data_IF_725099555954
#
_entry.id   IF_725099555954
#
_cell.length_a   1.000
_cell.length_b   1.000
_cell.length_c   1.000
_cell.angle_alpha   90.00
_cell.angle_beta   90.00
_cell.angle_gamma   90.00
#
_symmetry.space_group_name_H-M   'P 1'
#
loop_
_entity.id
_entity.type
_entity.pdbx_description
1 polymer ?
#
# COMPACT_ATOMS: atom_id res chain seq x y z
N UNK A 1 16.11 17.66 33.00
CA UNK A 1 15.91 17.56 31.63
C UNK A 1 15.92 16.39 31.39
N UNK A 2 14.78 15.65 30.81
CA UNK A 2 14.85 14.60 29.86
C UNK A 2 15.11 14.73 28.58
N UNK A 3 16.15 14.42 28.79
CA UNK A 3 16.73 14.18 26.87
C UNK A 3 16.07 13.47 26.05
N UNK A 4 15.04 14.33 24.94
CA UNK A 4 14.68 13.65 23.88
C UNK A 4 14.89 12.79 23.15
N UNK A 5 14.70 11.54 23.37
CA UNK A 5 15.34 10.39 22.35
C UNK A 5 15.40 10.98 21.14
N UNK A 6 16.43 10.68 20.14
CA UNK A 6 16.54 11.40 18.49
C UNK A 6 15.62 9.83 18.36
N UNK A 7 14.77 10.08 17.30
CA UNK A 7 14.01 8.83 16.43
C UNK A 7 14.89 7.95 15.81
N UNK A 8 14.85 7.14 15.95
CA UNK A 8 15.57 5.57 15.49
C UNK A 8 15.67 5.69 14.14
N UNK A 9 17.35 5.37 13.72
CA UNK A 9 17.16 5.40 12.29
C UNK A 9 16.45 3.39 11.92
N UNK A 10 15.14 3.59 11.16
CA UNK A 10 14.63 2.52 11.52
C UNK A 10 15.14 1.57 10.38
N UNK A 11 16.16 0.71 11.05
CA UNK A 11 16.41 -0.66 10.46
C UNK A 11 15.76 -1.70 10.49
N UNK A 12 14.94 -2.79 9.59
CA UNK A 12 14.21 -3.65 9.66
C UNK A 12 14.99 -4.60 10.69
N UNK A 13 16.07 -4.95 10.55
CA UNK A 13 17.08 -6.14 11.12
C UNK A 13 16.90 -5.77 13.13
N UNK A 14 17.04 -4.34 12.92
CA UNK A 14 16.61 -3.88 14.77
C UNK A 14 15.22 -4.13 15.11
N UNK A 15 14.56 -4.18 14.23
CA UNK A 15 13.36 -4.40 14.54
C UNK A 15 12.72 -5.64 14.49
N UNK A 16 13.18 -6.37 13.33
CA UNK A 16 12.98 -8.07 14.06
C UNK A 16 14.03 -8.59 15.27
N UNK A 17 15.03 -7.85 15.73
CA UNK A 17 15.39 -8.15 16.82
C UNK A 17 14.38 -7.70 18.21
N UNK A 18 13.91 -6.49 17.86
CA UNK A 18 12.78 -5.98 19.14
C UNK A 18 11.95 -6.66 19.33
N UNK A 19 11.41 -7.13 18.49
CA UNK A 19 10.06 -7.80 18.29
C UNK A 19 10.02 -9.36 18.66
N UNK A 20 11.39 -9.98 18.24
CA UNK A 20 11.80 -11.52 19.02
C UNK A 20 12.13 -11.21 20.41
N UNK A 21 12.69 -10.50 20.93
CA UNK A 21 13.44 -9.81 22.35
C UNK A 21 12.00 -9.58 23.17
N UNK A 22 10.60 -8.84 22.79
CA UNK A 22 9.22 -8.48 22.95
C UNK A 22 8.58 -9.82 22.94
N UNK A 23 8.60 -10.48 22.27
CA UNK A 23 8.03 -11.74 22.40
C UNK A 23 8.51 -12.98 23.00
N UNK A 24 9.75 -12.65 23.99
CA UNK A 24 9.79 -13.60 25.00
C UNK A 24 9.80 -13.21 26.39
N UNK A 25 9.37 -11.74 26.25
CA UNK A 25 8.22 -10.87 27.93
C UNK A 25 7.08 -10.77 27.77
N UNK A 26 6.40 -10.76 26.79
CA UNK A 26 4.94 -10.58 26.48
C UNK A 26 4.66 -12.06 26.23
N UNK A 27 3.86 -12.47 27.85
CA UNK A 27 3.06 -13.48 27.75
C UNK A 27 1.84 -13.38 26.53
N UNK A 28 1.42 -14.42 25.93
CA UNK A 28 0.79 -14.40 24.70
C UNK A 28 -0.69 -14.37 24.99
N UNK A 29 -0.68 -13.58 26.30
CA UNK A 29 -2.58 -13.55 26.40
C UNK A 29 -2.98 -12.39 26.25
N UNK A 30 -4.57 -12.50 25.19
CA UNK A 30 -4.91 -11.07 25.05
C UNK A 30 -5.42 -10.09 26.18
N UNK A 31 -4.46 -9.05 26.56
CA UNK A 31 -4.87 -8.23 27.56
C UNK A 31 -6.22 -7.70 26.70
N UNK A 32 -7.49 -7.40 27.52
CA UNK A 32 -8.76 -7.20 27.38
C UNK A 32 -8.64 -5.71 28.06
N UNK A 33 -8.28 -4.13 27.67
CA UNK A 33 -8.62 -3.36 28.18
C UNK A 33 -10.28 -2.65 28.55
N UNK A 34 -9.95 -1.42 29.05
CA UNK A 34 -11.63 -1.18 29.27
C UNK A 34 -12.31 -0.98 28.03
N UNK A 35 -11.81 -0.21 27.50
CA UNK A 35 -12.05 0.08 25.77
C UNK A 35 -12.02 -0.90 24.70
N UNK A 36 -12.10 -1.86 25.43
CA UNK A 36 -12.00 -3.47 24.57
C UNK A 36 -13.50 -3.80 24.25
N UNK A 37 -14.49 -3.57 23.46
CA UNK A 37 -15.54 -3.47 22.92
C UNK A 37 -15.75 -5.08 22.20
N UNK A 38 -15.95 -6.19 23.48
CA UNK A 38 -16.77 -7.62 22.82
C UNK A 38 -17.58 -7.98 22.19
N UNK A 39 -17.92 -7.86 21.17
CA UNK A 39 -18.96 -8.14 20.28
C UNK A 39 -19.35 -9.34 20.57
N UNK A 40 -20.47 -9.74 21.71
CA UNK A 40 -21.03 -11.29 21.48
C UNK A 40 -21.53 -11.59 20.28
N UNK A 41 -21.87 -11.80 19.30
CA UNK A 41 -22.94 -12.30 18.31
C UNK A 41 -23.34 -13.69 19.02
N UNK A 42 -24.21 -13.87 19.07
CA UNK A 42 -25.10 -14.88 19.60
C UNK A 42 -26.33 -15.22 18.26
N UNK A 43 -26.02 -16.03 17.45
CA UNK A 43 -26.93 -16.52 16.17
C UNK A 43 -28.76 -17.24 17.34
N UNK A 44 -28.29 -17.31 18.70
CA UNK A 44 -29.49 -17.12 18.81
C UNK A 44 -30.74 -16.18 19.91
N UNK A 45 -31.74 -16.60 20.08
CA UNK A 45 -33.11 -15.45 20.11
C UNK A 45 -32.43 -14.83 21.37
N UNK A 46 -33.26 -13.65 21.71
CA UNK A 46 -32.80 -12.71 22.86
C UNK A 46 -34.15 -13.66 24.08
N UNK A 47 -33.80 -14.17 24.76
CA UNK A 47 -34.16 -14.13 25.82
C UNK A 47 -33.88 -12.90 27.03
N UNK A 48 -34.98 -12.80 27.10
CA UNK A 48 -35.63 -11.55 27.85
C UNK A 48 -35.49 -11.70 29.59
N UNK A 49 -34.20 -10.95 30.09
CA UNK A 49 -33.82 -10.38 30.85
C UNK A 49 -32.58 -10.18 31.68
N UNK A 50 -32.06 -8.71 31.01
CA UNK A 50 -30.69 -8.50 31.71
C UNK A 50 -30.91 -7.76 32.68
N UNK A 51 -30.96 -7.94 34.01
CA UNK A 51 -30.88 -7.05 34.96
C UNK A 51 -29.90 -6.23 35.46
N UNK A 52 -29.08 -5.28 35.33
CA UNK A 52 -27.79 -5.04 35.49
C UNK A 52 -28.35 -4.52 37.04
N UNK A 53 -27.47 -5.47 38.40
CA UNK A 53 -26.97 -4.65 39.47
C UNK A 53 -25.59 -4.09 39.53
N UNK A 54 -25.58 -2.83 39.30
CA UNK A 54 -25.19 -1.75 39.83
C UNK A 54 -24.49 -1.53 41.57
N UNK A 55 -23.51 -1.01 41.70
CA UNK A 55 -23.48 -1.07 43.21
C UNK A 55 -23.93 0.45 43.43
N UNK A 56 -24.92 0.32 44.55
CA UNK A 56 -25.72 1.77 45.34
C UNK A 56 -24.37 2.48 45.68
N UNK A 57 -24.25 3.91 45.69
CA UNK A 57 -23.70 4.65 46.08
C UNK A 57 -24.60 6.25 46.36
N UNK A 58 -24.83 6.53 47.61
CA UNK A 58 -25.15 7.22 47.66
C UNK A 58 -24.42 9.12 48.08
N UNK A 59 -24.15 9.54 47.00
CA UNK A 59 -23.10 10.82 47.64
C UNK A 59 -24.48 12.03 46.65
N UNK A 60 -25.17 12.83 46.88
CA UNK A 60 -25.77 14.03 46.61
C UNK A 60 -24.96 14.77 46.16
N UNK A 61 -24.40 15.37 44.88
CA UNK A 61 -23.77 16.79 44.36
C UNK A 61 -23.26 16.29 43.14
N UNK A 62 -23.81 15.96 41.97
CA UNK A 62 -23.39 16.08 40.48
C UNK A 62 -24.98 17.18 40.09
N UNK A 63 -24.10 17.83 39.12
CA UNK A 63 -24.90 18.84 38.47
C UNK A 63 -25.97 17.87 37.80
N UNK A 64 -27.48 18.35 37.69
CA UNK A 64 -28.09 16.94 36.98
C UNK A 64 -27.92 17.42 35.30
N UNK A 65 -27.73 16.19 34.56
CA UNK A 65 -27.78 16.40 33.64
C UNK A 65 -28.77 16.82 32.73
N UNK A 66 -28.75 17.93 31.87
CA UNK A 66 -29.77 18.75 31.41
C UNK A 66 -30.24 17.01 30.27
N UNK A 67 -31.39 16.99 30.24
CA UNK A 67 -31.78 16.00 29.53
C UNK A 67 -32.48 16.82 27.98
N UNK A 68 -31.36 17.17 26.96
CA UNK A 68 -31.63 16.97 25.58
C UNK A 68 -32.63 16.22 25.45
N UNK A 69 -33.53 16.58 25.18
CA UNK A 69 -34.59 15.32 25.06
C UNK A 69 -34.44 15.47 23.08
N UNK A 70 -33.79 14.59 22.75
CA UNK A 70 -33.77 14.29 21.24
C UNK A 70 -34.61 13.78 20.76
N UNK A 71 -35.77 14.89 20.68
CA UNK A 71 -36.97 13.94 19.95
C UNK A 71 -36.50 13.96 17.91
N UNK A 72 -36.22 12.50 17.98
CA UNK A 72 -35.80 12.07 16.54
C UNK A 72 -37.23 12.45 15.95
N UNK A 73 -36.47 13.23 14.38
CA UNK A 73 -37.25 13.78 13.58
C UNK A 73 -36.90 12.86 12.53
N UNK A 74 -37.90 11.88 12.52
CA UNK A 74 -37.75 11.19 11.27
C UNK A 74 -38.42 11.65 9.99
N UNK A 75 -38.06 12.12 9.41
CA UNK A 75 -37.98 12.61 7.79
C UNK A 75 -37.68 11.89 6.94
N UNK A 76 -39.31 10.91 6.72
CA UNK A 76 -39.56 10.00 5.33
C UNK A 76 -38.70 10.50 4.44
N UNK A 77 -37.78 10.05 3.84
CA UNK A 77 -37.28 11.39 2.80
C UNK A 77 -37.72 9.99 1.45
N UNK A 78 -38.81 10.56 0.99
CA UNK A 78 -39.30 9.30 0.01
C UNK A 78 -38.36 10.07 -1.81
N UNK A 79 -38.06 8.70 -2.08
CA UNK A 79 -36.94 9.44 -2.75
C UNK A 79 -37.55 10.09 -3.94
N UNK A 80 -37.56 10.95 -4.45
CA UNK A 80 -37.81 11.59 -5.18
C UNK A 80 -37.16 10.77 -7.18
N UNK A 81 -38.64 10.02 -7.55
CA UNK A 81 -38.36 9.64 -8.60
C UNK A 81 -38.35 11.00 -9.59
N UNK A 82 -37.38 11.16 -9.68
CA UNK A 82 -36.60 11.64 -11.30
C UNK A 82 -37.64 11.22 -12.56
N UNK A 83 -38.31 11.73 -13.04
CA UNK A 83 -39.58 11.09 -13.99
C UNK A 83 -37.87 11.12 -15.29
N UNK A 84 -37.95 9.81 -15.43
CA UNK A 84 -36.91 9.38 -16.73
C UNK A 84 -37.80 9.67 -17.73
N UNK A 85 -37.91 10.09 -18.66
CA UNK A 85 -38.66 9.97 -19.74
C UNK A 85 -38.90 8.29 -20.21
N UNK A 86 -39.72 7.86 -20.34
CA UNK A 86 -40.27 6.76 -20.46
C UNK A 86 -39.81 6.08 -22.17
N UNK A 87 -39.75 7.07 -22.95
CA UNK A 87 -39.51 6.82 -24.36
C UNK A 87 -38.06 6.97 -24.70
N UNK A 88 -37.10 7.07 -23.77
CA UNK A 88 -35.53 6.75 -23.90
C UNK A 88 -35.31 5.64 -23.17
N UNK A 89 -36.28 4.79 -22.62
CA UNK A 89 -35.61 3.66 -21.25
C UNK A 89 -34.50 2.48 -21.97
N UNK A 90 -34.57 2.52 -23.25
CA UNK A 90 -34.09 0.86 -23.39
C UNK A 90 -32.82 0.28 -24.49
N UNK A 91 -32.40 1.74 -24.30
CA UNK A 91 -30.62 1.37 -25.47
C UNK A 91 -29.61 1.65 -24.95
N UNK A 92 -29.35 1.84 -23.34
CA UNK A 92 -27.72 1.92 -23.31
C UNK A 92 -27.20 1.01 -24.43
N UNK A 93 -26.62 1.79 -25.86
CA UNK A 93 -25.80 1.15 -26.78
C UNK A 93 -24.59 0.78 -25.75
N UNK A 94 -24.46 -0.62 -26.37
CA UNK A 94 -23.02 -1.35 -26.15
C UNK A 94 -21.79 -0.50 -25.99
N UNK A 95 -21.89 0.27 -26.72
CA UNK A 95 -20.45 1.54 -27.35
C UNK A 95 -20.27 1.95 -26.08
N UNK A 96 -21.57 2.38 -25.44
CA UNK A 96 -21.66 3.25 -24.36
C UNK A 96 -20.98 2.21 -22.94
N UNK A 97 -21.34 1.15 -22.36
CA UNK A 97 -21.17 0.30 -21.86
C UNK A 97 -20.43 0.04 -21.98
N UNK A 98 -19.49 -0.59 -23.37
CA UNK A 98 -18.15 -1.06 -23.30
C UNK A 98 -17.32 0.11 -22.70
N UNK A 99 -17.24 1.43 -23.33
CA UNK A 99 -16.63 2.63 -23.20
C UNK A 99 -16.68 2.58 -21.27
N UNK A 100 -17.53 3.09 -20.52
CA UNK A 100 -17.36 2.75 -19.00
C UNK A 100 -17.10 1.79 -18.56
N UNK A 101 -17.20 0.43 -18.71
CA UNK A 101 -16.58 -0.83 -18.56
C UNK A 101 -15.17 -0.62 -18.75
N UNK A 102 -14.50 -0.23 -19.73
CA UNK A 102 -12.81 -0.28 -20.27
C UNK A 102 -12.14 0.62 -18.86
N UNK A 103 -12.78 2.43 -18.46
CA UNK A 103 -12.69 3.01 -17.54
C UNK A 103 -12.18 1.45 -16.18
N UNK A 104 -13.02 1.13 -15.77
CA UNK A 104 -13.20 0.46 -14.36
C UNK A 104 -12.22 -0.77 -14.59
N UNK A 105 -12.52 -1.63 -15.87
CA UNK A 105 -11.39 -2.35 -16.01
C UNK A 105 -9.87 -2.36 -16.07
N UNK A 106 -9.36 -1.10 -16.56
CA UNK A 106 -8.36 -0.33 -16.34
C UNK A 106 -7.70 0.06 -15.31
N UNK A 107 -8.50 0.77 -14.74
CA UNK A 107 -8.68 1.05 -12.55
C UNK A 107 -8.13 -0.10 -12.47
N UNK A 108 -9.07 -1.18 -12.03
CA UNK A 108 -9.25 -2.79 -11.68
C UNK A 108 -7.25 -3.00 -11.78
N UNK A 109 -7.20 -3.05 -13.66
CA UNK A 109 -6.03 -4.09 -13.57
C UNK A 109 -5.13 -3.16 -13.22
N UNK A 110 -4.70 -1.71 -12.84
CA UNK A 110 -3.68 -0.74 -12.35
C UNK A 110 -3.21 -1.09 -11.23
N UNK A 111 -4.56 -1.39 -9.91
CA UNK A 111 -4.65 -1.46 -8.89
C UNK A 111 -4.02 -2.80 -8.54
N UNK A 112 -4.37 -4.28 -9.59
CA UNK A 112 -3.80 -5.03 -9.33
C UNK A 112 -2.26 -5.54 -9.82
N UNK A 113 -1.56 -4.43 -10.41
CA UNK A 113 -0.51 -4.00 -11.04
C UNK A 113 0.30 -3.30 -9.84
N UNK A 114 -0.28 -2.65 -9.06
CA UNK A 114 0.22 -1.65 -7.95
C UNK A 114 0.40 -2.81 -6.50
N UNK A 115 -0.77 -3.53 -6.97
CA UNK A 115 -0.34 -4.61 -4.87
C UNK A 115 0.76 -5.57 -6.08
N UNK A 116 0.58 -5.92 -6.92
CA UNK A 116 1.63 -6.77 -7.54
C UNK A 116 2.99 -6.46 -7.25
N UNK A 117 3.54 -5.63 -7.83
CA UNK A 117 4.69 -4.41 -7.58
C UNK A 117 4.80 -4.33 -6.00
N UNK A 118 4.01 -3.99 -5.07
CA UNK A 118 4.05 -4.14 -3.91
C UNK A 118 4.68 -4.71 -3.34
N UNK A 119 3.64 -5.99 -3.69
CA UNK A 119 4.10 -8.01 -2.97
C UNK A 119 5.44 -8.03 -3.43
N UNK A 120 5.77 -7.59 -4.93
CA UNK A 120 7.39 -7.99 -5.05
C UNK A 120 8.42 -7.45 -4.77
N UNK A 121 7.98 -6.07 -3.90
CA UNK A 121 8.97 -5.19 -3.69
C UNK A 121 9.27 -5.70 -2.62
N UNK A 122 8.46 -5.99 -1.55
CA UNK A 122 8.59 -6.75 0.04
C UNK A 122 8.96 -7.77 -0.13
N UNK A 123 8.98 -8.95 -1.26
CA UNK A 123 9.66 -10.01 -1.44
C UNK A 123 10.93 -9.91 -1.76
N UNK A 124 11.40 -8.75 -2.46
CA UNK A 124 12.70 -8.40 -3.00
C UNK A 124 13.42 -7.81 -1.53
N UNK A 125 12.74 -7.39 -0.65
CA UNK A 125 13.47 -6.54 1.17
C UNK A 125 13.44 -7.70 1.27
N UNK A 126 12.82 -8.85 1.72
CA UNK A 126 12.78 -9.87 2.44
C UNK A 126 13.85 -10.68 2.18
N UNK A 127 14.36 -11.43 0.66
CA UNK A 127 14.99 -11.77 0.64
C UNK A 127 16.76 -11.11 0.31
N UNK A 128 16.55 -9.76 0.27
CA UNK A 128 17.39 -9.53 1.14
C UNK A 128 17.91 -9.33 2.63
N UNK A 129 16.90 -8.89 3.20
CA UNK A 129 17.17 -9.23 4.84
C UNK A 129 17.54 -10.67 5.18
N UNK A 130 16.89 -11.91 4.56
CA UNK A 130 17.39 -13.23 4.77
C UNK A 130 18.92 -13.46 4.25
N UNK A 131 19.41 -13.24 3.11
CA UNK A 131 20.73 -13.02 2.86
C UNK A 131 21.38 -12.21 3.92
N UNK A 132 20.94 -10.94 4.36
CA UNK A 132 22.00 -9.93 5.66
C UNK A 132 21.85 -11.29 6.85
N UNK A 133 21.08 -11.59 7.13
CA UNK A 133 21.14 -12.31 8.65
C UNK A 133 21.87 -13.57 8.27
N UNK A 134 21.88 -14.24 6.75
CA UNK A 134 22.63 -15.53 6.25
C UNK A 134 24.37 -14.87 7.26
N UNK A 135 24.42 -13.61 6.41
CA UNK A 135 26.36 -13.46 6.09
C UNK A 135 26.25 -12.14 7.51
N UNK A 136 25.40 -12.31 8.64
CA UNK A 136 25.78 -11.68 9.63
C UNK A 136 26.71 -12.09 10.42
N UNK A 137 27.36 -10.96 11.15
CA UNK A 137 28.53 -11.65 12.10
C UNK A 137 27.89 -11.08 12.94
N UNK A 138 27.87 -11.83 14.07
CA UNK A 138 27.75 -11.73 15.65
C UNK A 138 28.19 -10.92 15.93
N UNK A 139 29.02 -10.51 16.46
CA UNK A 139 29.63 -9.15 17.23
C UNK A 139 28.56 -8.15 16.75
N UNK A 140 27.84 -7.63 15.02
CA UNK A 140 26.81 -7.11 15.01
C UNK A 140 25.62 -7.44 15.92
N UNK A 141 25.04 -8.39 16.01
CA UNK A 141 24.28 -8.65 16.45
C UNK A 141 24.09 -8.93 17.75
N UNK A 142 25.09 -8.78 18.34
CA UNK A 142 25.78 -8.45 19.99
C UNK A 142 25.26 -6.96 19.99
N UNK A 143 26.05 -5.84 19.46
CA UNK A 143 25.85 -4.76 19.59
C UNK A 143 24.31 -4.42 19.18
N UNK A 144 23.43 -4.75 18.70
CA UNK A 144 22.36 -4.35 18.54
C UNK A 144 21.39 -4.72 19.68
N UNK A 145 21.45 -6.26 19.93
CA UNK A 145 21.11 -6.63 21.31
C UNK A 145 21.72 -6.00 22.62
N UNK A 146 22.75 -5.69 22.49
CA UNK A 146 23.11 -4.65 24.01
C UNK A 146 22.31 -3.44 23.91
N UNK A 147 22.38 -2.44 22.58
CA UNK A 147 21.70 -1.23 22.50
C UNK A 147 20.65 -1.58 22.51
N UNK A 148 19.53 -2.55 22.49
CA UNK A 148 17.67 -2.81 22.43
C UNK A 148 17.56 -3.17 23.89
N UNK A 149 18.38 -3.65 24.58
CA UNK A 149 18.19 -4.42 26.45
C UNK A 149 18.52 -3.25 27.02
N UNK A 150 19.52 -2.01 26.44
CA UNK A 150 19.87 -0.78 27.28
C UNK A 150 18.69 0.35 27.23
N UNK A 151 17.88 -0.28 26.47
CA UNK A 151 16.70 0.82 25.77
C UNK A 151 15.80 0.17 26.88
N UNK A 152 15.24 -1.52 26.88
CA UNK A 152 14.09 -1.58 27.36
C UNK A 152 14.92 -1.68 29.30
N UNK A 153 14.01 -0.98 29.93
CA UNK A 153 15.01 -1.46 31.19
C UNK A 153 14.74 -3.21 31.90
N UNK A 154 15.55 -3.74 31.42
CA UNK A 154 15.96 -5.38 31.51
C UNK A 154 17.26 -5.41 32.43
N UNK A 155 17.37 -5.82 33.65
CA UNK A 155 18.16 -5.85 34.29
C UNK A 155 19.00 -7.36 34.08
N UNK A 156 20.49 -7.11 33.38
CA UNK A 156 21.56 -8.18 33.11
C UNK A 156 21.52 -9.21 33.93
N UNK A 157 21.11 -10.41 34.32
CA UNK A 157 21.66 -11.72 34.71
C UNK A 157 23.37 -11.57 34.18
N UNK A 158 24.24 -11.46 35.55
CA UNK A 158 25.43 -11.75 34.91
C UNK A 158 25.69 -12.95 34.28
N UNK A 159 25.76 -12.99 33.08
CA UNK A 159 26.02 -14.30 32.07
C UNK A 159 27.34 -14.41 32.05
N UNK A 160 27.82 -15.69 31.66
CA UNK A 160 29.19 -16.17 31.47
C UNK A 160 29.16 -15.75 29.86
N UNK A 161 30.25 -15.23 29.16
CA UNK A 161 30.46 -15.43 28.31
C UNK A 161 30.42 -16.37 27.02
N UNK A 162 30.54 -17.65 27.77
CA UNK A 162 29.77 -18.81 26.72
C UNK A 162 28.60 -18.45 26.70
N UNK A 163 27.85 -18.17 28.03
CA UNK A 163 26.45 -18.64 28.11
C UNK A 163 25.57 -17.60 27.33
N UNK A 164 26.03 -16.35 27.12
CA UNK A 164 25.77 -15.72 26.19
C UNK A 164 26.18 -15.80 24.57
N UNK A 165 27.18 -16.09 24.22
CA UNK A 165 27.21 -16.81 23.02
C UNK A 165 26.72 -17.35 22.03
N UNK A 166 25.79 -18.67 23.15
CA UNK A 166 24.99 -20.04 22.89
C UNK A 166 23.81 -19.26 22.61
N UNK A 167 22.96 -18.08 23.44
CA UNK A 167 22.32 -17.12 23.44
C UNK A 167 21.76 -16.53 21.96
N UNK A 168 23.08 -15.75 22.06
CA UNK A 168 23.21 -14.99 20.25
C UNK A 168 23.17 -16.20 19.23
N UNK A 169 23.86 -17.24 19.46
CA UNK A 169 23.88 -18.56 18.30
C UNK A 169 22.32 -18.61 17.79
N UNK A 170 21.78 -19.22 19.67
CA UNK A 170 19.78 -19.37 19.29
C UNK A 170 19.40 -18.10 18.50
N UNK A 171 19.24 -16.77 19.04
CA UNK A 171 18.56 -15.56 18.54
C UNK A 171 19.25 -15.56 16.98
N UNK A 172 20.22 -16.02 16.13
CA UNK A 172 20.24 -16.02 15.21
C UNK A 172 19.53 -16.97 14.32
N UNK A 173 19.64 -18.34 14.49
CA UNK A 173 19.22 -19.66 14.14
C UNK A 173 17.66 -18.89 13.64
N UNK A 174 16.97 -18.50 15.27
CA UNK A 174 15.77 -18.34 15.15
C UNK A 174 15.00 -17.10 14.75
N UNK A 175 16.07 -15.72 14.34
CA UNK A 175 16.11 -14.75 13.62
C UNK A 175 15.83 -15.00 11.81
N UNK A 176 16.54 -16.24 11.66
CA UNK A 176 16.96 -16.65 10.30
C UNK A 176 15.46 -17.37 9.98
N UNK A 177 15.30 -18.32 10.93
CA UNK A 177 13.90 -19.20 10.75
C UNK A 177 12.33 -18.25 10.51
N UNK A 178 12.43 -17.32 10.64
CA UNK A 178 11.23 -16.33 11.39
C UNK A 178 11.64 -15.33 10.15
N UNK A 179 12.42 -15.27 9.19
CA UNK A 179 12.91 -13.91 8.26
C UNK A 179 12.79 -15.64 6.85
N UNK A 180 13.05 -16.25 6.90
CA UNK A 180 12.98 -17.23 5.80
C UNK A 180 11.00 -18.35 5.66
N UNK A 181 10.60 -17.95 6.76
CA UNK A 181 9.52 -18.45 6.87
C UNK A 181 8.37 -17.15 6.20
N UNK A 182 9.16 -16.03 6.85
CA UNK A 182 7.89 -14.72 6.48
C UNK A 182 8.07 -14.94 4.60
N UNK A 183 9.94 -15.04 4.31
CA UNK A 183 9.93 -15.08 2.95
C UNK A 183 8.98 -16.02 1.92
N UNK A 184 8.96 -17.55 3.08
CA UNK A 184 7.83 -18.52 2.33
C UNK A 184 6.27 -18.16 2.23
N UNK A 185 5.82 -17.14 2.96
CA UNK A 185 4.63 -16.81 3.09
C UNK A 185 4.56 -15.63 1.98
N UNK A 186 5.39 -15.17 1.44
CA UNK A 186 5.48 -14.05 0.29
C UNK A 186 5.29 -15.01 -0.94
N UNK A 187 6.16 -16.46 -1.06
CA UNK A 187 6.33 -17.39 -1.94
C UNK A 187 5.00 -17.67 -1.92
N UNK A 188 4.19 -18.52 -1.05
CA UNK A 188 2.87 -18.76 -1.21
C UNK A 188 2.08 -18.07 -1.55
N UNK A 189 2.02 -16.72 -1.53
CA UNK A 189 1.30 -15.40 -2.31
C UNK A 189 1.31 -15.22 -3.58
N UNK A 190 1.67 -16.12 -4.52
CA UNK A 190 2.28 -16.37 -5.97
C UNK A 190 3.63 -15.40 -6.52
N UNK A 191 4.10 -14.95 -5.08
CA UNK A 191 5.28 -14.06 -5.76
C UNK A 191 6.59 -15.02 -6.20
N UNK A 192 6.84 -16.11 -5.49
CA UNK A 192 7.81 -17.03 -6.01
C UNK A 192 7.41 -17.31 -7.17
N UNK A 193 8.65 -16.87 -8.39
CA UNK A 193 9.04 -17.56 -9.70
C UNK A 193 7.70 -17.49 -10.73
N UNK A 194 7.36 -16.20 -11.17
CA UNK A 194 7.23 -16.65 -13.15
C UNK A 194 8.95 -17.07 -13.24
N UNK A 195 8.95 -18.78 -13.10
CA UNK A 195 9.63 -19.08 -13.68
C UNK A 195 9.97 -18.66 -15.02
N UNK A 196 11.13 -18.82 -15.18
CA UNK A 196 11.37 -18.79 -16.44
C UNK A 196 11.80 -20.02 -16.79
N UNK A 197 10.48 -20.88 -17.27
CA UNK A 197 9.93 -22.00 -18.20
C UNK A 197 9.52 -21.47 -19.44
N UNK A 198 9.84 -22.21 -20.78
CA UNK A 198 9.25 -21.76 -21.62
C UNK A 198 7.45 -22.02 -21.26
N UNK A 199 6.52 -21.72 -22.02
CA UNK A 199 5.21 -21.63 -21.63
C UNK A 199 5.06 -22.98 -21.85
N UNK A 200 4.51 -23.65 -20.91
CA UNK A 200 3.86 -24.82 -20.39
C UNK A 200 2.51 -24.71 -20.36
N UNK A 201 1.79 -24.39 -21.65
CA UNK A 201 0.28 -25.08 -21.81
C UNK A 201 -0.67 -24.81 -20.53
N UNK A 202 -1.37 -24.27 -19.96
CA UNK A 202 -2.31 -24.28 -19.00
C UNK A 202 -3.49 -24.61 -19.73
N UNK A 203 -3.90 -25.60 -19.91
CA UNK A 203 -5.04 -26.13 -20.03
C UNK A 203 -5.98 -25.36 -18.99
N UNK A 204 -6.42 -23.96 -19.71
CA UNK A 204 -7.57 -23.62 -19.72
C UNK A 204 -8.22 -24.41 -20.86
N UNK A 205 -9.99 -25.01 -20.42
CA UNK A 205 -10.88 -25.40 -21.29
C UNK A 205 -11.36 -24.07 -21.79
N UNK A 206 -11.29 -24.13 -23.29
CA UNK A 206 -10.96 -23.01 -24.12
C UNK A 206 -12.12 -24.04 -25.42
N UNK A 207 -13.42 -24.04 -24.81
CA UNK A 207 -14.61 -24.45 -25.89
C UNK A 207 -14.34 -23.68 -27.39
N UNK A 208 -13.81 -24.14 -28.24
CA UNK A 208 -14.18 -24.25 -29.96
C UNK A 208 -13.84 -22.87 -30.18
N UNK A 209 -13.61 -22.35 -30.49
CA UNK A 209 -12.97 -21.04 -30.87
C UNK A 209 -11.90 -21.76 -32.22
N UNK A 210 -12.25 -21.21 -33.45
CA UNK A 210 -11.58 -21.39 -34.56
C UNK A 210 -10.02 -21.01 -34.40
N UNK A 211 -9.19 -21.91 -35.02
CA UNK A 211 -8.08 -21.30 -34.83
C UNK A 211 -7.20 -20.43 -35.57
N UNK A 212 -7.90 -20.08 -36.60
CA UNK A 212 -7.55 -19.15 -37.71
C UNK A 212 -7.94 -17.50 -36.91
N UNK A 213 -8.36 -17.59 -35.14
CA UNK A 213 -8.88 -16.54 -34.76
C UNK A 213 -7.56 -15.99 -33.97
N UNK A 214 -6.94 -17.33 -33.12
CA UNK A 214 -5.79 -17.08 -32.54
C UNK A 214 -4.67 -17.04 -33.38
N UNK A 215 -4.49 -17.07 -34.18
CA UNK A 215 -3.47 -16.76 -35.42
C UNK A 215 -3.92 -15.49 -35.96
N UNK A 216 -4.71 -14.87 -36.03
CA UNK A 216 -5.32 -13.70 -35.91
C UNK A 216 -4.84 -12.40 -35.05
N UNK A 217 -5.16 -13.28 -34.19
CA UNK A 217 -4.65 -11.96 -32.55
C UNK A 217 -3.17 -12.37 -33.13
N UNK A 218 -2.51 -13.42 -32.41
CA UNK A 218 -1.38 -13.18 -32.82
C UNK A 218 -0.49 -12.34 -33.89
N UNK A 219 -0.71 -12.65 -34.76
CA UNK A 219 -0.24 -11.25 -35.98
C UNK A 219 -0.72 -10.08 -36.17
N UNK A 220 -1.90 -9.56 -35.14
CA UNK A 220 -2.18 -8.00 -35.26
C UNK A 220 -1.62 -8.00 -33.82
N UNK A 221 -1.38 -8.61 -32.97
CA UNK A 221 -0.57 -8.25 -31.60
C UNK A 221 0.89 -8.19 -32.44
N UNK A 222 1.65 -8.88 -32.95
CA UNK A 222 2.99 -8.45 -33.39
C UNK A 222 2.90 -7.74 -34.03
N UNK A 223 2.14 -6.98 -35.08
CA UNK A 223 1.82 -5.68 -35.88
C UNK A 223 1.77 -4.49 -34.57
N UNK A 224 1.04 -4.66 -34.19
CA UNK A 224 0.87 -3.81 -33.07
C UNK A 224 2.38 -3.44 -31.96
N UNK A 225 3.23 -4.29 -32.15
CA UNK A 225 4.53 -4.12 -31.24
C UNK A 225 5.30 -3.75 -32.50
N UNK A 226 5.64 -4.25 -33.81
CA UNK A 226 6.08 -3.49 -34.98
C UNK A 226 6.04 -2.28 -34.65
N UNK A 227 4.86 -1.66 -34.71
CA UNK A 227 4.40 -0.63 -34.98
C UNK A 227 5.02 0.92 -33.80
N UNK A 228 4.54 -0.27 -32.56
CA UNK A 228 5.27 0.48 -31.40
C UNK A 228 6.68 0.88 -31.51
N UNK A 229 7.66 0.06 -31.86
CA UNK A 229 9.16 0.38 -32.13
C UNK A 229 9.84 1.01 -33.57
N UNK A 230 8.62 1.61 -34.82
CA UNK A 230 9.24 2.31 -35.54
C UNK A 230 8.80 3.47 -35.08
N UNK A 231 7.65 3.61 -34.33
CA UNK A 231 7.84 5.26 -33.78
C UNK A 231 8.53 5.82 -32.83
N UNK A 232 9.78 4.95 -32.65
CA UNK A 232 11.24 5.46 -31.51
C UNK A 232 12.46 5.47 -32.82
N UNK A 233 12.42 4.55 -33.87
CA UNK A 233 13.96 5.01 -34.80
C UNK A 233 13.28 6.09 -35.65
N UNK A 234 12.70 7.38 -35.13
CA UNK A 234 12.94 9.10 -35.56
C UNK A 234 13.35 10.28 -34.69
N UNK A 235 14.55 9.65 -34.13
CA UNK A 235 15.28 10.67 -34.11
C UNK A 235 16.74 11.21 -34.35
N UNK A 236 16.71 12.25 -35.07
CA UNK A 236 18.42 12.45 -35.68
C UNK A 236 19.28 12.81 -34.75
N UNK A 237 20.57 12.36 -34.47
CA UNK A 237 21.56 12.49 -33.60
C UNK A 237 21.80 14.13 -33.09
N UNK A 238 21.46 14.25 -31.78
CA UNK A 238 21.47 15.38 -31.60
C UNK A 238 22.50 15.86 -30.90
N UNK A 239 23.88 16.61 -30.98
CA UNK A 239 24.81 17.30 -29.79
C UNK A 239 24.73 17.70 -28.80
N UNK A 240 25.44 17.31 -28.28
CA UNK A 240 25.38 17.99 -26.44
C UNK A 240 25.36 19.37 -26.59
N UNK A 241 24.25 20.03 -26.04
CA UNK A 241 23.69 21.21 -25.56
C UNK A 241 22.82 21.83 -25.56
N UNK A 242 21.89 22.08 -24.17
CA UNK A 242 20.33 22.88 -24.01
C UNK A 242 19.32 22.72 -24.21
N UNK A 243 18.48 23.05 -23.61
CA UNK A 243 17.28 23.18 -22.68
C UNK A 243 16.54 22.25 -23.19
N UNK A 244 15.44 21.40 -22.14
CA UNK A 244 14.96 20.28 -22.55
C UNK A 244 13.41 20.86 -22.92
N UNK A 245 12.76 21.82 -23.79
CA UNK A 245 11.80 22.24 -24.65
C UNK A 245 10.97 20.96 -25.03
N UNK A 246 10.15 21.22 -24.32
CA UNK A 246 8.54 20.26 -24.62
C UNK A 246 7.81 20.62 -25.74
N UNK A 247 8.47 19.88 -27.04
CA UNK A 247 7.47 20.15 -28.81
C UNK A 247 6.32 19.28 -28.60
N UNK A 248 5.29 19.98 -27.42
CA UNK A 248 4.05 20.11 -27.10
C UNK A 248 3.13 20.94 -28.12
N UNK A 249 2.20 20.12 -28.91
CA UNK A 249 1.21 20.76 -29.71
C UNK A 249 0.50 21.52 -29.05
N UNK A 250 0.06 23.05 -28.55
CA UNK A 250 -1.24 24.32 -27.87
C UNK A 250 -2.13 24.18 -28.34
N UNK A 251 -3.41 23.70 -28.06
CA UNK A 251 -4.57 23.58 -28.06
C UNK A 251 -5.62 24.88 -27.47
N UNK A 252 -6.17 25.37 -27.82
CA UNK A 252 -6.88 26.21 -26.90
C UNK A 252 -8.21 26.27 -27.79
N UNK A 253 -9.57 25.98 -26.96
CA UNK A 253 -10.98 25.90 -27.35
C UNK A 253 -10.82 24.91 -27.78
N UNK A 254 -9.99 23.53 -28.17
CA UNK A 254 -10.15 22.41 -28.60
C UNK A 254 -9.55 22.50 -30.12
N UNK A 255 -9.12 23.33 -30.52
CA UNK A 255 -8.31 23.79 -31.95
C UNK A 255 -6.96 23.92 -31.68
N UNK A 256 -6.21 23.42 -32.51
CA UNK A 256 -4.70 23.96 -32.98
C UNK A 256 -4.13 25.32 -33.09
N UNK A 257 -3.66 25.97 -32.32
CA UNK A 257 -2.82 27.08 -32.84
C UNK A 257 -2.01 26.96 -33.84
N UNK A 258 -1.77 28.00 -34.84
CA UNK A 258 -0.87 28.56 -35.92
C UNK A 258 0.47 28.20 -34.86
N UNK A 259 1.43 27.77 -35.92
CA UNK A 259 2.72 27.92 -35.38
C UNK A 259 3.29 29.60 -35.10
N UNK A 260 3.06 30.10 -33.79
CA UNK A 260 3.93 31.02 -33.77
C UNK A 260 5.09 31.27 -33.35
N UNK A 261 5.96 32.48 -33.25
CA UNK A 261 7.41 32.71 -32.95
C UNK A 261 7.29 32.95 -31.51
N UNK A 262 8.22 32.36 -30.98
CA UNK A 262 8.88 31.95 -29.69
C UNK A 262 9.81 33.90 -29.46
N UNK A 263 8.60 34.49 -29.02
CA UNK A 263 9.43 36.01 -28.49
C UNK A 263 9.25 36.22 -27.07
N UNK A 264 10.62 36.55 -26.38
CA UNK A 264 10.82 36.09 -24.94
C UNK A 264 10.01 37.88 -24.94
N UNK A 265 9.59 37.87 -23.68
CA UNK A 265 8.59 39.05 -23.71
C UNK A 265 9.22 39.57 -21.85
N UNK A 266 10.31 41.07 -22.53
CA UNK A 266 10.87 41.57 -21.03
C UNK A 266 9.41 42.05 -20.34
N UNK A 267 9.49 41.75 -19.10
CA UNK A 267 8.54 42.29 -18.06
C UNK A 267 8.85 43.84 -18.16
N UNK A 268 7.92 44.73 -17.91
CA UNK A 268 8.43 46.21 -17.59
C UNK A 268 8.89 46.18 -15.85
N UNK A 269 10.21 47.09 -16.30
CA UNK A 269 11.10 47.22 -15.21
C UNK A 269 10.17 47.98 -14.35
N UNK A 270 9.56 49.22 -14.74
CA UNK A 270 8.82 49.91 -13.75
C UNK A 270 7.62 49.32 -13.23
N UNK A 271 7.32 48.19 -13.16
CA UNK A 271 6.30 47.55 -12.51
C UNK A 271 7.09 45.91 -11.62
N UNK A 272 8.24 45.37 -12.04
CA UNK A 272 8.24 43.96 -12.21
C UNK A 272 9.43 44.54 -11.24
N UNK A 273 10.48 45.82 -11.07
CA UNK A 273 11.53 45.47 -10.91
C UNK A 273 12.18 45.25 -9.40
N UNK A 274 11.23 45.45 -8.45
CA UNK A 274 10.92 45.50 -7.50
C UNK A 274 10.82 44.25 -6.70
N UNK A 275 10.50 43.51 -7.06
CA UNK A 275 10.36 41.81 -7.02
C UNK A 275 11.79 41.06 -7.73
N UNK A 276 11.98 41.42 -8.71
CA UNK A 276 13.49 41.13 -9.42
C UNK A 276 14.40 41.05 -8.65
N UNK A 277 14.21 42.26 -8.13
CA UNK A 277 15.62 42.77 -6.98
C UNK A 277 15.79 42.28 -5.73
N UNK A 278 14.76 41.88 -5.08
CA UNK A 278 14.58 41.20 -3.63
C UNK A 278 15.57 39.72 -4.03
N UNK A 279 16.48 39.47 -3.60
CA UNK A 279 17.73 38.29 -3.24
C UNK A 279 18.31 38.67 -2.45
#
# INVERSE_FOLDING_TARGET
MEKRALPTRHNFLTEAVQQLLESTSSSTEPTIDSTTLITVTSDEQPDSSFKDYGPNNNNSNSPKPISVEHVARVKIITPVRKRHDKENLDLISDDYYIKRHRKHELDEKKQKNREKERLRHGYYQQSQLVERIKTMDKGLLRSIVSSIRHRGSVLIPDMTEEAEEEYLNKLHERLLKDATELLRRYEALGLAKTSTAPPAETEETESLVNPTFHEAVQTEAMRQRARQLATFEKYPSHKSGSSRYSKRHITAFGEKLPPFEFMDFELPKDIFGHLMNSR
#
